data_IF_883281484111
#
_entry.id   IF_883281484111
#
_cell.length_a   1.000
_cell.length_b   1.000
_cell.length_c   1.000
_cell.angle_alpha   90.00
_cell.angle_beta   90.00
_cell.angle_gamma   90.00
#
_symmetry.space_group_name_H-M   'P 1'
#
loop_
_entity.id
_entity.type
_entity.pdbx_description
1 polymer ?
#
# COMPACT_ATOMS: atom_id res chain seq x y z
N UNK A 1 -1.94 29.92 4.89
CA UNK A 1 -1.95 28.82 4.41
C UNK A 1 -0.92 28.02 3.50
N UNK A 2 0.21 28.99 3.53
CA UNK A 2 1.41 28.26 2.84
C UNK A 2 2.09 27.33 3.49
N UNK A 3 1.89 26.33 4.59
CA UNK A 3 2.19 26.01 5.85
C UNK A 3 2.30 24.59 5.03
N UNK A 4 0.74 24.12 5.02
CA UNK A 4 0.41 22.62 4.79
C UNK A 4 0.98 21.81 3.65
N UNK A 5 0.99 22.73 2.41
CA UNK A 5 1.84 22.68 0.84
C UNK A 5 3.12 22.10 1.36
N UNK A 6 3.53 22.78 1.89
CA UNK A 6 5.54 22.18 2.37
C UNK A 6 4.59 20.64 3.28
N UNK A 7 4.16 20.70 4.25
CA UNK A 7 4.35 19.34 4.78
C UNK A 7 4.31 18.44 4.17
N UNK A 8 3.16 18.87 2.92
CA UNK A 8 2.45 17.54 2.40
C UNK A 8 3.59 17.19 1.31
N UNK A 9 4.44 18.07 0.80
CA UNK A 9 5.91 17.52 0.11
C UNK A 9 6.63 16.60 0.45
N UNK A 10 6.68 16.53 2.02
CA UNK A 10 7.47 15.75 2.92
C UNK A 10 7.19 14.34 3.06
N UNK A 11 6.62 14.19 1.60
CA UNK A 11 5.84 12.39 1.50
C UNK A 11 5.41 12.03 3.16
N UNK A 12 4.29 12.34 3.13
CA UNK A 12 3.35 11.81 4.20
C UNK A 12 3.36 10.06 4.16
N UNK A 13 3.35 9.41 5.20
CA UNK A 13 3.17 8.16 5.05
C UNK A 13 2.32 7.68 5.70
N UNK A 14 1.35 8.34 6.86
CA UNK A 14 0.16 8.51 7.54
C UNK A 14 -0.31 9.80 7.43
N UNK A 15 -1.75 10.08 8.00
CA UNK A 15 -2.86 10.84 8.50
C UNK A 15 -3.65 10.25 9.54
N UNK A 16 -3.70 11.15 10.48
CA UNK A 16 -4.22 10.54 11.61
C UNK A 16 -5.05 11.38 12.16
N UNK A 17 -6.76 11.59 12.46
CA UNK A 17 -7.06 12.33 12.97
C UNK A 17 -7.55 12.16 14.60
N UNK A 18 -7.01 12.98 14.98
CA UNK A 18 -6.42 13.53 16.55
C UNK A 18 -7.04 14.83 17.29
N UNK A 19 -7.59 14.35 18.63
CA UNK A 19 -7.90 15.51 19.06
C UNK A 19 -6.87 16.44 19.56
N UNK A 20 -6.95 17.07 19.47
CA UNK A 20 -5.36 18.19 20.39
C UNK A 20 -6.40 19.43 21.23
N UNK A 21 -6.07 18.95 22.63
CA UNK A 21 -6.55 19.83 23.90
C UNK A 21 -6.62 21.02 23.30
N UNK A 22 -7.64 21.97 23.48
CA UNK A 22 -8.30 23.63 23.63
C UNK A 22 -7.80 23.44 21.99
N UNK A 23 -7.63 23.19 21.10
CA UNK A 23 -7.71 23.11 19.57
C UNK A 23 -8.21 22.33 18.86
N UNK A 24 -9.47 21.74 19.61
CA UNK A 24 -10.41 20.71 18.95
C UNK A 24 -9.84 19.64 17.65
N UNK A 25 -10.43 19.28 16.95
CA UNK A 25 -9.97 17.98 15.16
C UNK A 25 -9.04 19.01 14.99
N UNK A 26 -7.75 17.48 15.06
CA UNK A 26 -6.38 18.04 13.64
C UNK A 26 -6.23 16.72 13.32
N UNK A 27 -5.23 16.59 12.31
CA UNK A 27 -4.64 15.44 11.93
C UNK A 27 -3.21 15.78 12.21
N UNK A 28 -3.14 14.67 12.79
CA UNK A 28 -0.89 14.33 12.99
C UNK A 28 -0.93 13.43 11.16
N UNK A 29 -0.02 13.91 10.87
CA UNK A 29 0.97 13.42 9.86
C UNK A 29 2.24 12.95 9.98
N UNK A 30 2.49 11.64 9.71
CA UNK A 30 3.55 11.36 9.92
C UNK A 30 4.50 11.05 8.47
N UNK A 31 5.79 11.60 7.98
CA UNK A 31 6.25 12.09 6.66
C UNK A 31 7.30 10.53 6.93
N UNK A 32 7.90 10.60 5.72
CA UNK A 32 8.85 9.81 5.40
C UNK A 32 10.11 9.94 6.37
N UNK A 33 10.46 10.59 6.80
CA UNK A 33 11.58 11.32 7.04
C UNK A 33 11.11 11.29 8.82
N UNK A 34 10.00 10.05 9.59
CA UNK A 34 9.82 10.20 10.47
C UNK A 34 8.98 11.54 11.53
N UNK A 35 9.03 12.17 11.12
CA UNK A 35 8.67 13.59 11.43
C UNK A 35 7.08 13.51 11.85
N UNK A 36 6.90 13.97 13.24
CA UNK A 36 5.23 13.80 13.37
C UNK A 36 5.08 15.36 13.38
N UNK A 37 4.02 15.66 12.53
CA UNK A 37 3.40 17.31 12.48
C UNK A 37 1.51 17.20 12.54
N UNK A 38 1.65 18.53 12.96
CA UNK A 38 0.30 18.58 13.73
C UNK A 38 -0.40 19.60 12.76
N UNK A 39 -1.50 19.66 12.05
CA UNK A 39 -2.13 20.32 11.11
C UNK A 39 -3.14 20.27 11.96
N UNK A 40 -4.10 21.74 12.08
CA UNK A 40 -5.59 21.99 12.61
C UNK A 40 -6.64 21.74 11.45
N UNK A 41 -6.12 21.20 10.21
CA UNK A 41 -7.27 20.97 9.82
C UNK A 41 -7.59 19.50 9.61
N UNK A 42 -8.79 18.97 9.43
CA UNK A 42 -9.42 18.10 9.51
C UNK A 42 -9.11 16.83 8.19
N UNK A 43 -9.23 15.65 8.56
CA UNK A 43 -8.27 14.75 7.88
C UNK A 43 -8.82 14.31 6.14
N UNK A 44 -10.11 14.86 6.21
CA UNK A 44 -11.11 14.97 4.47
C UNK A 44 -9.97 16.45 4.01
N UNK A 45 -9.99 17.38 4.67
CA UNK A 45 -9.21 18.34 4.07
C UNK A 45 -7.81 18.32 3.77
N UNK A 46 -7.25 17.75 4.91
CA UNK A 46 -5.75 17.50 4.25
C UNK A 46 -5.69 16.51 2.72
N UNK A 47 -6.41 15.18 2.73
CA UNK A 47 -6.31 14.02 2.04
C UNK A 47 -6.82 14.99 0.76
N UNK A 48 -7.83 16.09 0.26
CA UNK A 48 -8.48 16.75 -0.87
C UNK A 48 -6.66 17.51 -1.24
N UNK A 49 -6.42 18.37 -0.56
CA UNK A 49 -5.26 18.77 -0.80
C UNK A 49 -4.18 17.52 -0.98
N UNK A 50 -3.69 16.67 -0.01
CA UNK A 50 -3.13 16.06 -0.97
C UNK A 50 -2.89 15.64 -2.46
N UNK A 51 -4.47 15.08 -2.50
CA UNK A 51 -4.47 15.20 -3.91
C UNK A 51 -4.70 15.83 -5.22
N UNK A 52 -4.60 17.56 -4.58
CA UNK A 52 -4.52 18.29 -5.52
C UNK A 52 -3.24 18.64 -5.49
N UNK A 53 -2.52 17.98 -5.32
CA UNK A 53 -0.74 18.61 -5.53
C UNK A 53 -0.09 17.33 -6.72
N UNK A 54 -0.83 16.17 -6.18
CA UNK A 54 -0.56 14.70 -7.14
C UNK A 54 -1.27 14.91 -8.47
N UNK A 55 -1.99 15.96 -8.36
CA UNK A 55 -3.05 16.35 -9.49
C UNK A 55 -4.08 14.95 -10.03
N UNK A 56 -4.38 14.75 -8.89
CA UNK A 56 -5.68 13.80 -8.76
C UNK A 56 -7.25 14.05 -8.45
N UNK A 57 -7.69 13.61 -8.89
CA UNK A 57 -9.48 13.67 -8.62
C UNK A 57 -9.53 12.15 -7.64
N UNK A 58 -9.70 12.83 -6.26
CA UNK A 58 -9.96 12.24 -5.32
C UNK A 58 -11.10 11.48 -5.07
N UNK A 59 -12.24 11.58 -5.76
CA UNK A 59 -13.47 11.15 -5.72
C UNK A 59 -13.96 10.14 -6.89
N UNK A 60 -13.01 10.74 -8.35
CA UNK A 60 -12.82 9.54 -9.12
C UNK A 60 -12.09 8.34 -8.83
N UNK A 61 -10.71 8.23 -8.43
CA UNK A 61 -10.16 7.42 -7.43
C UNK A 61 -10.60 6.56 -6.37
N UNK A 62 -11.41 7.06 -5.39
CA UNK A 62 -12.58 6.40 -4.83
C UNK A 62 -13.60 5.45 -4.81
N UNK A 63 -14.14 6.20 -6.75
CA UNK A 63 -15.22 5.61 -7.01
C UNK A 63 -14.54 4.01 -7.77
N UNK A 64 -13.55 4.19 -8.57
CA UNK A 64 -12.71 3.00 -9.24
C UNK A 64 -12.42 2.34 -8.03
N UNK A 65 -11.43 2.54 -7.19
CA UNK A 65 -10.88 2.07 -6.05
C UNK A 65 -11.97 0.95 -5.13
N UNK A 66 -13.22 1.75 -4.79
CA UNK A 66 -14.61 1.27 -4.01
C UNK A 66 -15.23 0.04 -4.93
N UNK A 67 -15.37 0.24 -6.72
CA UNK A 67 -15.14 -0.48 -7.24
C UNK A 67 -14.32 -1.98 -7.07
N UNK A 68 -13.21 -1.74 -7.53
CA UNK A 68 -12.29 -3.05 -7.46
C UNK A 68 -12.21 -3.66 -5.81
N UNK A 69 -12.03 -2.60 -5.14
CA UNK A 69 -11.95 -3.64 -3.65
C UNK A 69 -13.57 -3.84 -2.98
N UNK A 70 -14.48 -3.63 -3.13
CA UNK A 70 -15.93 -3.88 -2.88
C UNK A 70 -16.12 -3.00 -1.48
N UNK A 71 -14.97 -1.60 -1.18
CA UNK A 71 -15.42 -0.90 -0.38
C UNK A 71 -15.96 0.52 -0.89
N UNK A 72 -17.09 0.31 -0.61
CA UNK A 72 -18.24 1.64 -1.25
C UNK A 72 -17.88 2.84 -0.50
N UNK A 73 -18.13 2.98 1.01
CA UNK A 73 -18.13 3.85 2.12
C UNK A 73 -16.51 4.57 2.87
N UNK A 74 -15.55 3.38 2.39
CA UNK A 74 -13.93 3.58 2.95
C UNK A 74 -13.14 3.15 2.16
N UNK A 75 -12.98 3.97 0.60
CA UNK A 75 -12.28 3.29 -0.06
C UNK A 75 -10.89 3.65 0.37
N UNK A 76 -9.70 2.53 -0.07
CA UNK A 76 -8.45 3.10 -0.54
C UNK A 76 -8.33 4.46 -1.12
N UNK A 77 -7.29 5.08 -0.89
CA UNK A 77 -7.33 6.40 -1.85
C UNK A 77 -5.51 5.90 -2.44
N UNK A 78 -5.44 6.08 -3.85
CA UNK A 78 -4.22 6.10 -4.71
C UNK A 78 -4.12 7.33 -4.72
N UNK A 79 -2.59 7.86 -4.31
CA UNK A 79 -2.51 9.52 -4.62
C UNK A 79 -0.94 9.42 -4.78
N UNK A 80 -0.57 9.28 -6.40
CA UNK A 80 0.71 9.12 -7.30
C UNK A 80 1.17 7.74 -7.06
N UNK A 81 1.49 6.93 -8.01
CA UNK A 81 2.91 5.77 -8.15
C UNK A 81 1.86 4.64 -7.57
N UNK A 82 2.80 4.11 -6.30
CA UNK A 82 2.51 3.42 -5.71
C UNK A 82 2.12 3.42 -3.70
N UNK A 83 1.67 4.87 -3.93
CA UNK A 83 1.19 5.45 -2.68
C UNK A 83 -0.38 5.09 -2.28
N UNK A 84 -0.61 3.98 -1.92
CA UNK A 84 -1.65 3.28 -1.77
C UNK A 84 -1.87 3.44 0.11
N UNK A 85 -2.80 4.03 0.20
CA UNK A 85 -3.22 4.33 1.35
C UNK A 85 -4.85 3.70 1.76
N UNK A 86 -4.73 3.02 2.90
CA UNK A 86 -5.63 1.82 3.58
C UNK A 86 -6.57 2.51 4.76
N UNK A 87 -7.43 2.97 4.85
CA UNK A 87 -8.31 3.62 5.91
C UNK A 87 -8.23 2.61 6.97
N UNK A 88 -7.90 2.69 8.35
CA UNK A 88 -7.88 2.18 9.07
C UNK A 88 -8.36 3.14 10.74
N UNK A 89 -9.47 2.15 11.39
CA UNK A 89 -9.89 3.00 12.11
C UNK A 89 -8.86 3.47 13.69
N UNK A 90 -8.98 4.40 13.85
CA UNK A 90 -7.67 4.54 15.11
C UNK A 90 -8.56 4.64 16.55
N UNK A 91 -9.72 5.59 16.70
CA UNK A 91 -10.35 5.54 18.19
C UNK A 91 -11.60 5.27 17.38
N UNK A 92 -12.55 5.68 18.80
CA UNK A 92 -13.79 5.32 19.09
C UNK A 92 -14.28 6.98 18.20
N UNK A 93 -15.49 6.97 17.64
CA UNK A 93 -16.00 8.27 17.42
C UNK A 93 -16.50 8.50 18.56
N UNK A 94 -16.59 10.01 19.24
CA UNK A 94 -17.47 10.96 19.86
C UNK A 94 -18.96 11.29 19.84
N UNK A 95 -19.42 11.83 18.27
CA UNK A 95 -19.80 11.83 17.96
C UNK A 95 -20.27 11.98 16.23
N UNK A 96 -21.37 11.93 15.63
CA UNK A 96 -22.29 11.61 14.30
C UNK A 96 -21.06 12.23 13.70
N UNK A 97 -20.70 11.80 12.49
CA UNK A 97 -19.87 12.06 11.46
C UNK A 97 -18.33 12.68 11.83
N UNK A 98 -17.87 11.95 13.09
CA UNK A 98 -16.76 12.41 14.04
C UNK A 98 -15.64 10.94 12.83
N UNK A 99 -14.67 12.37 12.33
CA UNK A 99 -13.63 11.30 11.81
C UNK A 99 -12.65 10.67 12.93
N UNK A 100 -12.86 9.27 12.79
CA UNK A 100 -12.06 8.13 13.55
C UNK A 100 -11.03 7.36 12.80
N UNK A 101 -11.29 7.62 11.16
CA UNK A 101 -10.35 6.54 10.48
C UNK A 101 -9.19 7.23 10.25
N UNK A 102 -7.78 6.96 10.14
CA UNK A 102 -7.10 7.24 9.62
C UNK A 102 -6.71 6.66 8.26
N UNK A 103 -5.06 7.24 7.42
CA UNK A 103 -5.35 6.70 6.27
C UNK A 103 -3.27 6.28 6.29
N UNK A 104 -3.12 5.02 5.99
CA UNK A 104 -1.29 4.62 6.37
C UNK A 104 -1.48 3.76 5.02
N UNK A 105 0.12 4.60 4.76
CA UNK A 105 0.57 4.17 3.06
C UNK A 105 0.96 2.74 3.54
N UNK A 106 0.45 2.16 2.49
CA UNK A 106 0.64 0.11 2.40
C UNK A 106 2.40 -0.18 2.50
N UNK A 107 3.56 1.04 1.43
CA UNK A 107 4.13 0.37 1.70
C UNK A 107 5.46 0.67 2.72
N UNK A 108 4.70 1.61 3.78
CA UNK A 108 5.20 2.43 4.84
C UNK A 108 4.91 1.28 5.72
N UNK A 109 3.80 0.21 5.85
CA UNK A 109 3.57 -0.77 7.40
C UNK A 109 4.33 -1.92 6.99
N UNK A 110 5.71 -1.81 7.98
CA UNK A 110 6.72 -2.90 8.45
C UNK A 110 6.50 -3.53 9.24
N UNK A 111 5.13 -3.87 10.00
CA UNK A 111 4.38 -4.82 10.74
C UNK A 111 3.53 -4.48 11.61
N UNK A 112 2.31 -5.87 12.16
CA UNK A 112 1.36 -5.36 12.75
C UNK A 112 1.19 -6.30 13.42
N UNK A 113 0.60 -6.21 14.94
CA UNK A 113 0.38 -7.32 16.15
C UNK A 113 -0.71 -6.94 17.00
N UNK A 114 -1.36 -8.02 17.56
CA UNK A 114 -2.63 -7.94 18.34
C UNK A 114 -1.65 -7.25 19.57
N UNK A 115 -2.41 -6.58 20.44
CA UNK A 115 -2.59 -6.18 21.75
C UNK A 115 -4.24 -6.48 22.13
N UNK A 116 -4.40 -7.35 23.01
CA UNK A 116 -5.50 -7.45 23.37
C UNK A 116 -6.79 -7.49 22.78
N UNK A 117 -7.66 -6.59 22.44
CA UNK A 117 -8.77 -6.39 21.70
C UNK A 117 -8.64 -5.01 20.62
N UNK A 118 -7.44 -4.99 20.62
CA UNK A 118 -6.69 -3.75 19.38
C UNK A 118 -5.79 -4.43 18.78
N UNK A 119 -5.52 -3.48 18.20
CA UNK A 119 -4.05 -3.91 16.60
C UNK A 119 -2.71 -2.96 17.34
N UNK A 120 -1.79 -2.73 17.09
CA UNK A 120 -0.37 -2.06 16.69
C UNK A 120 -0.20 -2.39 15.28
N UNK A 121 -0.14 -1.05 14.95
CA UNK A 121 0.43 -0.93 13.67
C UNK A 121 2.03 -0.49 13.36
N UNK A 122 3.06 -0.88 13.03
CA UNK A 122 4.30 -0.65 13.09
C UNK A 122 4.74 -0.16 11.76
N UNK A 123 4.80 0.96 11.73
CA UNK A 123 5.36 1.63 10.46
C UNK A 123 6.80 1.99 10.39
N UNK A 124 7.43 1.72 9.27
CA UNK A 124 8.91 2.04 8.86
C UNK A 124 9.78 3.23 10.10
N UNK A 125 10.63 3.21 9.93
CA UNK A 125 11.15 3.82 11.85
C UNK A 125 10.49 3.08 13.09
N UNK A 126 10.04 2.20 12.95
CA UNK A 126 9.33 1.94 14.34
C UNK A 126 8.51 2.73 14.88
N UNK A 127 7.80 3.13 14.29
CA UNK A 127 6.70 3.90 14.73
C UNK A 127 5.39 3.04 15.19
N UNK A 128 5.21 2.90 16.16
CA UNK A 128 3.74 2.22 16.88
C UNK A 128 2.70 3.13 16.91
N UNK A 129 2.05 2.91 16.42
CA UNK A 129 0.53 3.07 16.27
C UNK A 129 -0.82 2.01 16.73
N UNK A 130 -1.40 2.70 18.31
CA UNK A 130 -2.50 1.53 18.23
C UNK A 130 -3.69 1.54 17.32
N UNK A 131 -4.28 0.72 17.05
CA UNK A 131 -5.62 0.92 16.14
C UNK A 131 -6.93 0.32 16.86
N UNK A 132 -7.83 1.52 16.87
CA UNK A 132 -9.55 0.09 17.53
C UNK A 132 -9.75 -0.62 16.55
N UNK A 133 -9.13 -1.88 15.95
CA UNK A 133 -9.76 -2.32 14.94
C UNK A 133 -8.79 -3.94 15.38
N UNK A 134 -9.46 -4.89 15.27
CA UNK A 134 -8.95 -6.55 15.63
C UNK A 134 -7.96 -6.34 14.35
N UNK A 135 -7.17 -7.65 14.51
CA UNK A 135 -6.01 -8.11 13.50
C UNK A 135 -6.46 -8.20 12.43
N UNK A 136 -7.48 -9.17 12.18
CA UNK A 136 -8.21 -9.88 11.19
C UNK A 136 -8.98 -8.75 9.95
N UNK A 137 -9.53 -7.55 10.71
CA UNK A 137 -9.56 -6.51 9.88
C UNK A 137 -8.95 -6.17 9.28
N UNK A 138 -7.34 -5.46 10.58
CA UNK A 138 -5.93 -4.97 9.11
C UNK A 138 -5.98 -5.88 8.35
N UNK A 139 -5.48 -7.01 8.42
CA UNK A 139 -5.18 -7.95 7.23
C UNK A 139 -6.06 -7.84 6.47
N UNK A 140 -7.66 -7.67 6.68
CA UNK A 140 -8.41 -7.20 5.27
C UNK A 140 -7.94 -6.14 4.66
N UNK A 141 -7.60 -5.23 5.65
CA UNK A 141 -7.39 -3.78 4.58
C UNK A 141 -5.64 -3.77 4.25
N UNK A 142 -4.99 -4.31 4.73
CA UNK A 142 -3.58 -4.74 3.70
C UNK A 142 -3.73 -5.68 2.84
N UNK A 143 -4.76 -6.65 2.93
CA UNK A 143 -4.65 -7.05 1.39
C UNK A 143 -5.38 -6.95 0.32
N UNK A 144 -6.19 -5.75 0.79
CA UNK A 144 -6.91 -4.61 -0.21
C UNK A 144 -5.92 -3.98 -0.72
N UNK A 145 -4.91 -3.40 -0.12
CA UNK A 145 -3.88 -2.44 -0.29
C UNK A 145 -2.67 -3.66 -1.58
N UNK A 146 -2.60 -4.85 -1.11
CA UNK A 146 -1.73 -5.64 -2.18
C UNK A 146 -2.45 -5.27 -3.65
N UNK A 147 -3.64 -6.38 -3.10
CA UNK A 147 -5.02 -6.31 -4.64
C UNK A 147 -4.49 -5.24 -5.23
N UNK A 148 -4.78 -3.58 -4.82
CA UNK A 148 -4.52 -2.21 -5.75
C UNK A 148 -3.04 -2.35 -5.74
N UNK A 149 -2.14 -2.69 -5.41
CA UNK A 149 -1.09 -2.36 -5.94
C UNK A 149 -0.89 -3.53 -6.89
N UNK A 150 -1.44 -4.63 -7.63
CA UNK A 150 -1.00 -6.00 -8.20
C UNK A 150 -2.10 -5.09 -9.50
N UNK A 151 -3.02 -4.39 -9.22
CA UNK A 151 -4.18 -3.46 -10.27
C UNK A 151 -3.39 -2.64 -11.01
N UNK A 152 -2.49 -1.50 -10.60
CA UNK A 152 -1.51 -0.58 -10.37
C UNK A 152 -0.92 -0.94 -11.32
N UNK A 153 0.11 -1.90 -10.89
CA UNK A 153 0.92 -2.63 -11.66
C UNK A 153 0.81 -3.62 -12.98
N UNK A 154 -0.59 -3.95 -13.25
CA UNK A 154 -1.13 -4.64 -14.69
C UNK A 154 -1.60 -3.72 -15.44
N UNK A 155 -2.24 -2.28 -15.09
CA UNK A 155 -2.70 -1.21 -16.10
C UNK A 155 -1.59 -1.32 -16.97
N UNK A 156 -1.76 -1.01 -18.25
CA UNK A 156 -0.84 -1.04 -19.22
C UNK A 156 0.05 0.14 -19.14
N UNK A 157 -1.03 1.24 -18.82
CA UNK A 157 -0.16 2.64 -18.99
C UNK A 157 0.67 2.58 -17.90
N UNK A 158 1.76 1.85 -16.88
CA UNK A 158 2.50 2.37 -16.12
C UNK A 158 3.64 1.32 -16.35
N UNK A 159 4.00 0.63 -17.26
CA UNK A 159 4.66 -0.28 -17.67
C UNK A 159 5.82 0.01 -18.29
N UNK A 160 6.23 1.34 -18.45
CA UNK A 160 7.51 2.00 -18.94
C UNK A 160 8.33 2.76 -17.65
N UNK A 161 8.39 2.57 -16.60
CA UNK A 161 8.62 3.55 -15.49
C UNK A 161 9.32 2.78 -14.33
N UNK A 162 9.77 1.41 -14.48
CA UNK A 162 10.59 0.94 -13.37
C UNK A 162 11.37 -0.06 -14.07
N UNK A 163 12.84 0.08 -13.87
CA UNK A 163 14.02 -0.97 -14.10
C UNK A 163 13.21 -2.68 -13.88
N UNK A 164 14.32 -3.39 -14.89
CA UNK A 164 13.54 -4.56 -15.41
C UNK A 164 14.25 -5.88 -14.48
N UNK A 165 15.26 -5.15 -12.51
CA UNK A 165 14.83 -6.23 -11.97
C UNK A 165 13.64 -6.15 -11.29
N UNK A 166 12.85 -5.81 -10.52
CA UNK A 166 11.95 -6.16 -9.94
C UNK A 166 11.01 -6.50 -10.40
N UNK A 167 10.52 -6.64 -11.42
CA UNK A 167 9.64 -7.42 -12.06
C UNK A 167 10.21 -9.46 -12.06
N UNK A 168 11.45 -9.12 -11.90
CA UNK A 168 11.98 -10.92 -12.64
C UNK A 168 11.86 -11.42 -10.99
N UNK A 169 12.51 -11.00 -10.12
CA UNK A 169 12.45 -11.42 -8.83
C UNK A 169 10.57 -11.99 -8.41
N UNK A 170 9.60 -11.05 -8.79
CA UNK A 170 8.33 -11.38 -8.90
C UNK A 170 7.81 -12.67 -9.72
N UNK A 171 8.40 -12.36 -10.69
CA UNK A 171 8.10 -13.60 -11.76
C UNK A 171 8.91 -14.98 -11.00
N UNK A 172 9.93 -15.04 -10.66
CA UNK A 172 10.53 -16.18 -10.52
C UNK A 172 9.99 -16.29 -8.90
N UNK A 173 9.02 -15.82 -7.84
CA UNK A 173 8.54 -16.02 -6.64
C UNK A 173 7.39 -16.91 -7.17
N UNK A 174 6.78 -17.52 -7.76
CA UNK A 174 5.25 -17.79 -8.19
C UNK A 174 5.99 -19.65 -8.65
N UNK A 175 4.67 -20.13 -7.49
CA UNK A 175 5.00 -21.70 -7.83
C UNK A 175 4.75 -22.20 -8.93
N UNK A 176 6.39 -22.84 -9.52
CA UNK A 176 6.60 -23.65 -10.96
C UNK A 176 5.21 -24.67 -11.39
N UNK A 177 4.72 -24.33 -12.41
CA UNK A 177 3.84 -25.17 -12.94
C UNK A 177 3.66 -26.21 -13.53
N UNK A 178 3.03 -27.56 -14.00
CA UNK A 178 3.77 -28.17 -14.39
C UNK A 178 3.74 -28.22 -15.48
N UNK A 179 3.38 -27.52 -16.54
CA UNK A 179 4.08 -27.00 -17.45
C UNK A 179 5.56 -26.45 -17.86
N UNK A 180 6.06 -25.68 -17.01
CA UNK A 180 7.51 -25.47 -16.36
C UNK A 180 8.01 -26.39 -16.37
N UNK A 181 7.56 -27.70 -15.39
CA UNK A 181 8.35 -28.98 -15.25
C UNK A 181 8.80 -29.54 -16.44
N UNK A 182 7.35 -29.62 -17.19
CA UNK A 182 7.20 -30.64 -18.67
C UNK A 182 8.26 -29.98 -19.69
N UNK A 183 8.73 -28.28 -19.95
CA UNK A 183 9.35 -28.02 -20.81
C UNK A 183 10.63 -28.21 -19.89
N UNK A 184 11.35 -27.93 -18.84
CA UNK A 184 12.78 -28.58 -18.08
C UNK A 184 13.18 -30.00 -18.55
N UNK A 185 11.83 -30.91 -18.69
CA UNK A 185 11.97 -31.77 -18.88
C UNK A 185 12.46 -32.24 -19.99
N UNK A 186 11.65 -31.19 -21.27
CA UNK A 186 12.04 -31.76 -22.40
C UNK A 186 13.39 -30.86 -22.80
N UNK A 187 13.94 -30.11 -22.37
CA UNK A 187 15.54 -29.47 -22.64
C UNK A 187 16.57 -30.08 -22.03
N UNK A 188 15.80 -30.81 -20.59
CA UNK A 188 17.34 -32.00 -20.73
C UNK A 188 17.33 -33.49 -21.47
N UNK A 189 15.94 -33.84 -22.01
CA UNK A 189 15.92 -34.55 -22.84
C UNK A 189 16.81 -34.26 -23.92
N UNK A 190 16.66 -33.40 -24.40
CA UNK A 190 17.62 -32.96 -25.85
C UNK A 190 19.10 -32.41 -25.23
N UNK A 191 19.48 -32.10 -24.29
CA UNK A 191 21.09 -32.23 -24.01
C UNK A 191 21.21 -33.22 -24.02
N UNK A 192 20.91 -33.91 -23.17
CA UNK A 192 20.95 -35.77 -23.37
C UNK A 192 21.30 -36.58 -24.40
N UNK A 193 20.48 -35.98 -25.42
CA UNK A 193 20.72 -36.54 -26.93
C UNK A 193 21.77 -35.91 -27.55
N UNK A 194 21.91 -34.61 -27.27
CA UNK A 194 23.59 -33.99 -28.20
C UNK A 194 24.34 -34.36 -27.50
N UNK A 195 24.38 -34.67 -26.17
CA UNK A 195 25.95 -35.56 -25.58
C UNK A 195 25.58 -36.87 -25.89
N UNK A 196 25.05 -37.66 -26.40
CA UNK A 196 25.22 -38.81 -26.52
C UNK A 196 25.66 -38.89 -28.11
N UNK A 197 24.99 -37.96 -28.95
CA UNK A 197 25.59 -37.83 -30.31
C UNK A 197 27.23 -37.49 -30.67
N UNK A 198 27.46 -36.45 -29.74
CA UNK A 198 28.76 -36.27 -29.73
C UNK A 198 30.02 -36.98 -29.44
N UNK A 199 29.54 -38.27 -28.09
CA UNK A 199 30.18 -39.12 -27.43
C UNK A 199 30.35 -40.48 -28.52
N UNK A 200 29.19 -40.79 -29.41
CA UNK A 200 28.80 -41.59 -30.70
C UNK A 200 30.06 -40.90 -31.99
N UNK A 201 30.46 -39.79 -32.06
CA UNK A 201 31.16 -39.23 -33.31
C UNK A 201 32.27 -39.18 -32.54
N UNK A 202 33.11 -39.28 -31.58
CA UNK A 202 34.16 -39.77 -30.94
C UNK A 202 35.16 -41.04 -30.67
N UNK A 203 34.01 -41.84 -30.99
CA UNK A 203 34.62 -43.37 -31.94
C UNK A 203 34.59 -43.37 -33.22
#
# INVERSE_FOLDING_TARGET
MKNLEKILKKHPIAFIPVLVKDKGRATKIITKDLEEIYVSNRIGTVLKKMAVNELIDLEAVKKVVGDISGCKRLAPIILGGENIYIPIKVRKPICTNDPCYGYFNTKYIKNYKKKDKKTIIILKGDIKIEVNQTIKTITKYINVGKILRDYYYKTPFIKEDKTEDDNIYKEFNKPATKLDIAILRNDILNMKKEIISLKDNDR
#
